data_IF_001714603586
#
_entry.id   IF_001714603586
#
_cell.length_a   1.000
_cell.length_b   1.000
_cell.length_c   1.000
_cell.angle_alpha   90.00
_cell.angle_beta   90.00
_cell.angle_gamma   90.00
#
_symmetry.space_group_name_H-M   'P 1'
#
loop_
_entity.id
_entity.type
_entity.pdbx_description
1 polymer ?
#
# COMPACT_ATOMS: atom_id res chain seq x y z
N UNK A 1 -28.74 11.74 -8.01
CA UNK A 1 -30.33 10.71 -8.28
C UNK A 1 -29.67 8.92 -7.09
N UNK A 2 -28.32 9.00 -7.26
CA UNK A 2 -27.84 7.33 -6.89
C UNK A 2 -27.71 6.45 -7.37
N UNK A 3 -28.01 6.53 -8.44
CA UNK A 3 -27.64 5.46 -9.82
C UNK A 3 -27.05 5.81 -11.30
N UNK A 4 -26.73 4.94 -12.06
CA UNK A 4 -25.86 5.76 -12.88
C UNK A 4 -26.86 6.33 -14.12
N UNK A 5 -26.24 6.86 -15.13
CA UNK A 5 -26.93 7.61 -16.00
C UNK A 5 -28.00 6.53 -16.98
N UNK A 6 -27.34 5.49 -16.86
CA UNK A 6 -28.19 4.64 -18.03
C UNK A 6 -29.55 4.30 -17.29
N UNK A 7 -29.45 4.44 -15.81
CA UNK A 7 -30.46 3.92 -15.60
C UNK A 7 -31.23 5.05 -14.92
N UNK A 8 -31.54 6.22 -15.54
CA UNK A 8 -32.12 7.53 -14.80
C UNK A 8 -33.88 7.21 -15.75
N UNK A 9 -34.92 7.51 -14.83
CA UNK A 9 -35.91 7.34 -15.24
C UNK A 9 -36.76 8.54 -15.90
N UNK A 10 -37.54 8.51 -17.06
CA UNK A 10 -38.47 9.78 -17.73
C UNK A 10 -38.22 11.07 -17.06
N UNK A 11 -39.00 10.87 -15.55
CA UNK A 11 -38.70 12.05 -14.75
C UNK A 11 -37.64 12.33 -14.42
N UNK A 12 -36.33 11.51 -14.04
CA UNK A 12 -35.50 12.41 -14.07
C UNK A 12 -34.65 12.97 -15.25
N UNK A 13 -34.70 12.58 -16.10
CA UNK A 13 -34.04 12.83 -17.38
C UNK A 13 -35.05 13.63 -17.88
N UNK A 14 -35.95 14.28 -17.94
CA UNK A 14 -37.13 14.99 -18.03
C UNK A 14 -36.79 16.31 -16.99
N UNK A 15 -36.10 15.92 -15.90
CA UNK A 15 -35.69 17.04 -14.58
C UNK A 15 -34.68 17.78 -15.25
N UNK A 16 -33.40 16.58 -15.28
CA UNK A 16 -32.26 17.48 -15.88
C UNK A 16 -32.00 18.18 -17.00
N UNK A 17 -33.10 17.61 -18.33
CA UNK A 17 -33.11 18.48 -19.45
C UNK A 17 -33.51 19.83 -18.76
N UNK A 18 -34.37 19.71 -18.29
CA UNK A 18 -35.29 21.45 -17.57
C UNK A 18 -33.90 22.08 -16.81
N UNK A 19 -33.10 21.95 -16.19
CA UNK A 19 -32.24 22.34 -14.91
C UNK A 19 -31.68 23.76 -15.67
N UNK A 20 -30.77 23.53 -16.71
CA UNK A 20 -29.97 24.26 -17.63
C UNK A 20 -30.84 25.27 -18.05
N UNK A 21 -31.77 25.87 -17.89
CA UNK A 21 -32.39 26.78 -18.77
C UNK A 21 -32.56 27.97 -17.65
N UNK A 22 -32.52 27.60 -16.85
CA UNK A 22 -32.43 28.77 -15.37
C UNK A 22 -31.59 28.47 -14.20
N UNK A 23 -30.65 28.09 -14.14
CA UNK A 23 -29.79 27.54 -13.12
C UNK A 23 -29.72 28.62 -11.62
N UNK A 24 -30.20 29.96 -12.15
CA UNK A 24 -30.11 30.60 -11.09
C UNK A 24 -32.07 31.11 -9.89
N UNK A 25 -32.71 30.41 -11.14
CA UNK A 25 -33.90 30.81 -10.41
C UNK A 25 -34.64 29.33 -10.12
N UNK A 26 -34.06 28.31 -10.49
CA UNK A 26 -35.00 26.88 -10.40
C UNK A 26 -33.34 25.77 -10.03
N UNK A 27 -33.09 25.12 -9.08
CA UNK A 27 -32.65 24.95 -8.08
C UNK A 27 -33.55 23.89 -7.11
N UNK A 28 -33.04 22.56 -7.14
CA UNK A 28 -33.19 21.79 -6.26
C UNK A 28 -33.94 21.74 -5.04
N UNK A 29 -32.64 23.24 -4.17
CA UNK A 29 -33.15 24.05 -2.94
C UNK A 29 -34.53 24.93 -3.12
N UNK A 30 -34.41 25.18 -4.39
CA UNK A 30 -35.00 26.75 -4.57
C UNK A 30 -35.69 26.48 -5.96
N UNK A 31 -37.44 26.79 -5.63
CA UNK A 31 -38.02 27.17 -7.03
C UNK A 31 -38.53 25.96 -7.26
N UNK A 32 -38.61 24.47 -6.38
CA UNK A 32 -38.79 23.13 -6.45
C UNK A 32 -40.52 23.24 -7.26
N UNK A 33 -41.41 24.30 -7.32
CA UNK A 33 -43.11 24.15 -7.68
C UNK A 33 -42.44 24.43 -9.08
N UNK A 34 -41.76 25.28 -9.46
CA UNK A 34 -41.61 25.24 -11.06
C UNK A 34 -40.75 24.91 -11.58
N UNK A 35 -39.94 24.08 -10.76
CA UNK A 35 -39.17 22.55 -11.62
C UNK A 35 -39.94 21.55 -11.97
N UNK A 36 -40.90 21.16 -11.06
CA UNK A 36 -42.06 20.19 -11.28
C UNK A 36 -43.00 20.70 -12.19
N UNK A 37 -43.32 21.77 -12.58
CA UNK A 37 -43.85 22.44 -13.84
C UNK A 37 -43.56 22.40 -15.00
N UNK A 38 -42.23 22.83 -14.91
CA UNK A 38 -41.42 22.49 -15.98
C UNK A 38 -41.33 21.21 -16.69
N UNK A 39 -40.66 20.33 -15.50
CA UNK A 39 -40.50 18.66 -15.91
C UNK A 39 -41.85 18.31 -16.43
N UNK A 40 -42.56 18.50 -15.89
CA UNK A 40 -44.08 17.58 -16.21
C UNK A 40 -44.55 18.94 -17.38
N UNK A 41 -44.36 19.80 -17.94
CA UNK A 41 -44.67 20.35 -19.38
C UNK A 41 -43.54 19.71 -20.19
N UNK A 42 -42.52 19.17 -20.10
CA UNK A 42 -42.05 18.39 -20.95
C UNK A 42 -41.94 17.24 -21.55
N UNK A 43 -42.58 16.44 -20.04
CA UNK A 43 -42.97 15.08 -20.27
C UNK A 43 -44.45 15.04 -20.94
N UNK A 44 -45.16 16.17 -20.62
CA UNK A 44 -46.81 15.97 -21.93
C UNK A 44 -46.08 16.55 -22.94
N UNK A 45 -45.26 16.96 -23.30
CA UNK A 45 -45.10 17.40 -24.48
C UNK A 45 -44.12 16.12 -25.03
N UNK A 46 -43.32 15.35 -24.77
CA UNK A 46 -42.63 13.99 -24.87
C UNK A 46 -44.06 12.97 -25.54
N UNK A 47 -45.33 13.24 -24.53
CA UNK A 47 -46.32 12.31 -24.49
C UNK A 47 -47.15 12.67 -26.02
N UNK A 48 -47.31 13.84 -26.09
CA UNK A 48 -48.05 14.36 -27.32
C UNK A 48 -47.66 14.49 -28.67
N UNK A 49 -46.13 14.01 -28.61
CA UNK A 49 -45.35 13.80 -29.83
C UNK A 49 -45.10 11.99 -29.72
N UNK A 50 -45.84 11.49 -29.06
CA UNK A 50 -45.57 10.34 -29.12
C UNK A 50 -44.67 9.73 -29.02
N UNK A 51 -43.61 10.44 -27.85
CA UNK A 51 -41.85 9.59 -27.73
C UNK A 51 -42.29 8.89 -26.67
N UNK A 52 -43.28 9.05 -25.76
CA UNK A 52 -43.48 7.88 -24.54
C UNK A 52 -45.11 7.56 -24.75
N UNK A 53 -45.56 6.88 -23.97
CA UNK A 53 -46.86 6.25 -24.35
C UNK A 53 -47.59 6.54 -22.91
N UNK A 54 -48.98 6.41 -22.76
CA UNK A 54 -49.83 6.89 -21.65
C UNK A 54 -49.27 6.52 -20.66
N UNK A 55 -48.67 4.95 -20.17
CA UNK A 55 -48.34 4.75 -19.27
C UNK A 55 -47.16 4.85 -18.22
N UNK A 56 -46.20 5.24 -19.21
CA UNK A 56 -45.12 5.89 -18.98
C UNK A 56 -45.08 7.44 -18.58
N UNK A 57 -45.80 8.45 -19.44
CA UNK A 57 -46.17 9.50 -19.29
C UNK A 57 -46.65 9.14 -17.27
N UNK A 58 -47.86 8.80 -17.21
CA UNK A 58 -48.43 8.81 -16.11
C UNK A 58 -47.24 8.35 -14.59
N UNK A 59 -46.79 7.43 -15.12
CA UNK A 59 -45.64 6.76 -14.20
C UNK A 59 -44.82 8.18 -14.11
N UNK A 60 -44.07 8.74 -14.80
CA UNK A 60 -43.20 9.79 -14.48
C UNK A 60 -43.80 11.26 -14.43
N UNK A 61 -45.06 11.45 -14.52
CA UNK A 61 -45.67 12.41 -13.44
C UNK A 61 -45.78 12.20 -12.73
N UNK A 62 -45.93 11.00 -11.38
CA UNK A 62 -46.33 10.65 -10.47
C UNK A 62 -45.13 10.68 -9.49
N UNK A 63 -44.06 10.56 -10.05
CA UNK A 63 -42.75 10.49 -9.60
C UNK A 63 -42.20 11.65 -9.29
N UNK A 64 -42.09 11.65 -7.62
CA UNK A 64 -41.51 13.15 -7.11
C UNK A 64 -40.41 13.92 -7.21
N UNK A 65 -40.27 15.18 -7.03
CA UNK A 65 -38.79 15.53 -7.09
C UNK A 65 -38.16 14.78 -6.11
N UNK A 66 -36.44 14.43 -6.60
CA UNK A 66 -35.21 14.00 -5.16
C UNK A 66 -35.24 15.36 -4.00
N UNK A 67 -35.37 14.96 -3.07
CA UNK A 67 -35.06 15.89 -1.68
C UNK A 67 -33.90 16.64 -1.82
N UNK A 68 -32.77 15.83 -1.96
CA UNK A 68 -31.45 16.14 -2.42
C UNK A 68 -30.46 15.47 -2.97
N UNK A 69 -29.58 16.06 -3.67
CA UNK A 69 -28.56 15.45 -4.32
C UNK A 69 -27.52 14.27 -3.37
N UNK A 70 -28.01 12.96 -4.01
CA UNK A 70 -26.98 11.81 -3.49
C UNK A 70 -25.81 12.44 -3.41
N UNK A 71 -24.80 12.51 -2.16
CA UNK A 71 -23.35 12.59 -2.02
C UNK A 71 -22.79 11.62 -2.86
N UNK A 72 -21.41 12.49 -3.95
CA UNK A 72 -20.71 11.82 -4.19
C UNK A 72 -20.14 10.26 -3.45
N UNK A 73 -20.09 9.01 -3.39
CA UNK A 73 -19.34 8.27 -3.36
C UNK A 73 -17.92 8.59 -2.72
N UNK A 74 -17.13 8.49 -1.67
CA UNK A 74 -15.98 8.92 -1.18
C UNK A 74 -15.25 7.91 -0.74
N UNK A 75 -15.02 7.09 -1.72
CA UNK A 75 -14.26 5.68 -1.82
C UNK A 75 -12.84 6.42 -2.31
N UNK A 76 -11.56 5.83 -1.05
CA UNK A 76 -10.32 5.90 -1.15
C UNK A 76 -9.83 7.52 -1.71
N UNK A 77 -10.66 8.75 -0.94
CA UNK A 77 -10.67 10.42 -1.61
C UNK A 77 -8.72 10.72 -2.03
N UNK A 78 -7.68 9.75 -0.86
CA UNK A 78 -6.79 10.37 -1.24
C UNK A 78 -5.75 10.04 -2.56
N UNK A 79 -6.25 8.53 -3.06
CA UNK A 79 -6.44 8.09 -4.35
C UNK A 79 -6.55 8.48 -5.33
N UNK A 80 -7.89 9.28 -5.31
CA UNK A 80 -8.71 10.05 -6.57
C UNK A 80 -8.06 11.25 -6.34
N UNK A 81 -7.78 11.83 -5.44
CA UNK A 81 -7.17 12.91 -5.32
C UNK A 81 -5.43 13.22 -6.36
N UNK A 82 -4.53 11.79 -6.01
CA UNK A 82 -3.64 11.32 -6.32
C UNK A 82 -4.02 11.23 -7.81
N UNK A 83 -5.03 10.69 -8.38
CA UNK A 83 -5.35 10.21 -10.02
C UNK A 83 -5.51 11.58 -10.39
N UNK A 84 -6.76 12.37 -10.00
CA UNK A 84 -6.92 13.92 -10.16
C UNK A 84 -5.70 14.35 -10.98
N UNK A 85 -4.94 14.83 -10.18
CA UNK A 85 -2.91 15.37 -10.39
C UNK A 85 -2.72 14.85 -11.79
N UNK A 86 -2.46 13.56 -11.26
CA UNK A 86 -1.10 12.83 -11.79
C UNK A 86 -1.69 12.48 -13.54
N UNK A 87 -3.25 12.76 -13.72
CA UNK A 87 -3.75 11.99 -15.10
C UNK A 87 -5.30 13.21 -15.10
N UNK A 88 -4.90 14.25 -14.71
CA UNK A 88 -5.89 15.65 -15.59
C UNK A 88 -7.28 15.05 -15.36
N UNK A 89 -7.60 14.65 -14.35
CA UNK A 89 -8.92 14.25 -14.18
C UNK A 89 -9.53 12.98 -15.61
N UNK A 90 -8.70 12.63 -16.02
CA UNK A 90 -9.09 11.46 -17.05
C UNK A 90 -9.68 9.93 -16.02
N UNK A 91 -11.03 9.99 -17.05
CA UNK A 91 -11.75 8.53 -16.48
C UNK A 91 -10.33 7.71 -16.10
N UNK A 92 -10.32 6.68 -15.10
CA UNK A 92 -9.56 5.83 -14.45
C UNK A 92 -10.14 4.80 -13.87
N UNK A 93 -9.64 3.54 -14.32
CA UNK A 93 -9.98 1.78 -13.36
C UNK A 93 -8.94 1.66 -12.63
N UNK A 94 -9.10 1.24 -11.52
CA UNK A 94 -8.60 1.44 -10.70
C UNK A 94 -8.36 -0.55 -10.32
N UNK A 95 -7.60 -1.03 -9.34
CA UNK A 95 -7.43 -2.06 -9.22
C UNK A 95 -7.92 -2.24 -7.75
N UNK A 96 -8.53 -1.00 -7.28
CA UNK A 96 -9.31 -1.29 -5.89
C UNK A 96 -10.25 -2.27 -5.74
N UNK A 97 -10.20 -3.05 -4.71
CA UNK A 97 -11.78 -3.91 -4.34
C UNK A 97 -12.51 -2.89 -3.54
N UNK A 98 -13.83 -2.58 -3.91
CA UNK A 98 -14.30 -2.24 -3.22
C UNK A 98 -15.33 -2.27 -1.80
N UNK A 99 -15.19 -3.56 -1.62
CA UNK A 99 -15.82 -4.53 -0.86
C UNK A 99 -14.36 -4.22 0.49
N UNK A 100 -12.99 -4.57 0.30
CA UNK A 100 -11.95 -4.63 0.94
C UNK A 100 -11.64 -3.10 1.44
N UNK A 101 -11.92 -2.31 0.46
CA UNK A 101 -11.48 -0.98 0.22
C UNK A 101 -12.46 -0.22 0.98
N UNK A 102 -13.76 -0.24 0.96
CA UNK A 102 -15.36 0.31 2.16
C UNK A 102 -14.85 -0.41 3.66
N UNK A 103 -14.51 -1.75 3.51
CA UNK A 103 -14.39 -2.52 5.05
C UNK A 103 -12.92 -1.18 5.96
N UNK A 104 -11.56 -1.64 4.79
CA UNK A 104 -10.72 -0.82 5.18
C UNK A 104 -10.68 0.35 6.12
N UNK A 105 -12.02 1.68 5.35
CA UNK A 105 -11.68 2.62 5.91
C UNK A 105 -12.78 2.57 7.01
N UNK A 106 -13.58 2.04 7.27
CA UNK A 106 -14.72 1.93 8.25
C UNK A 106 -13.48 1.35 9.33
N UNK A 107 -12.51 0.25 9.32
CA UNK A 107 -11.75 0.11 10.59
C UNK A 107 -10.78 0.96 10.75
N UNK A 108 -10.12 1.82 9.64
CA UNK A 108 -9.20 2.98 9.86
C UNK A 108 -10.09 3.96 10.89
N UNK A 109 -11.60 4.29 10.17
CA UNK A 109 -12.23 5.20 10.97
C UNK A 109 -12.23 5.07 12.85
N UNK A 110 -12.35 3.88 12.98
CA UNK A 110 -12.95 2.82 14.24
C UNK A 110 -11.50 3.15 14.58
N UNK A 111 -10.41 2.69 14.52
CA UNK A 111 -8.74 3.03 14.95
C UNK A 111 -8.33 4.00 15.27
N UNK A 112 -8.66 5.51 14.46
CA UNK A 112 -8.60 6.79 14.57
C UNK A 112 -9.10 7.06 15.77
N UNK A 113 -10.27 6.66 15.79
CA UNK A 113 -11.31 7.38 17.05
C UNK A 113 -10.48 6.90 17.90
N UNK A 114 -9.84 5.77 18.95
CA UNK A 114 -9.46 4.99 19.83
C UNK A 114 -7.85 6.15 19.93
N UNK A 115 -7.08 6.38 18.62
CA UNK A 115 -6.17 6.88 18.74
C UNK A 115 -6.11 8.24 19.08
N UNK A 116 -7.32 8.78 18.65
CA UNK A 116 -7.63 10.68 19.01
C UNK A 116 -7.37 10.46 20.76
N UNK A 117 -7.77 9.94 21.43
CA UNK A 117 -7.85 9.79 22.37
C UNK A 117 -6.46 10.14 23.35
N UNK A 118 -5.14 9.81 22.74
CA UNK A 118 -3.80 9.82 23.10
C UNK A 118 -3.32 10.65 21.54
N UNK A 119 -4.01 11.62 20.84
CA UNK A 119 -3.55 13.18 20.25
C UNK A 119 -3.03 12.28 19.01
N UNK A 120 -2.74 11.26 19.23
CA UNK A 120 -2.49 10.64 17.60
C UNK A 120 -3.80 10.29 16.65
N UNK A 121 -3.47 11.23 15.47
CA UNK A 121 -4.02 11.61 14.25
C UNK A 121 -4.99 11.51 13.02
N UNK A 122 -3.48 10.50 12.75
CA UNK A 122 -3.15 9.75 11.31
C UNK A 122 -3.10 8.55 11.07
N UNK A 123 -4.16 7.92 10.44
CA UNK A 123 -3.43 6.21 10.05
C UNK A 123 -3.77 6.09 8.83
N UNK A 124 -2.41 5.19 8.06
CA UNK A 124 -2.33 5.24 6.88
C UNK A 124 -2.60 3.57 6.78
N UNK A 125 -3.32 2.80 5.66
CA UNK A 125 -3.47 1.33 5.40
C UNK A 125 -3.04 1.23 3.70
N UNK A 126 -2.29 -0.18 3.03
CA UNK A 126 -1.93 -0.15 1.98
C UNK A 126 -1.68 -1.47 1.94
N UNK A 127 -2.76 -2.09 1.28
CA UNK A 127 -2.85 -3.79 0.98
C UNK A 127 -2.42 -4.29 -0.79
N UNK A 128 -1.66 -4.85 -1.00
CA UNK A 128 -1.19 -5.81 -1.86
C UNK A 128 -1.83 -7.25 -2.08
N UNK A 129 -2.49 -7.49 -3.36
CA UNK A 129 -2.51 -8.56 -3.51
C UNK A 129 -1.90 -9.05 -4.38
N UNK A 130 -0.52 -10.33 -3.71
CA UNK A 130 0.95 -10.56 -4.33
C UNK A 130 0.50 -11.29 -5.42
N UNK A 131 -0.23 -12.43 -5.14
CA UNK A 131 -0.40 -13.18 -6.42
C UNK A 131 -0.55 -12.47 -8.06
N UNK A 132 -2.17 -11.23 -7.49
CA UNK A 132 -1.76 -10.67 -8.92
C UNK A 132 -1.29 -9.38 -9.06
N UNK A 133 -0.28 -9.14 -8.08
CA UNK A 133 1.30 -8.07 -7.97
C UNK A 133 -0.49 -6.81 -8.03
N UNK A 134 -1.02 -6.41 -7.27
CA UNK A 134 -2.03 -5.03 -7.35
C UNK A 134 -2.74 -4.70 -5.91
N UNK A 135 -2.31 -3.61 -6.13
CA UNK A 135 -3.04 -3.05 -4.91
C UNK A 135 -4.78 -3.07 -5.16
N UNK A 136 -5.27 -3.40 -3.67
CA UNK A 136 -6.56 -3.73 -3.39
C UNK A 136 -7.09 -2.81 -2.41
N UNK A 137 -6.42 -2.32 -1.82
CA UNK A 137 -6.84 -1.41 -0.59
C UNK A 137 -5.57 -0.21 -0.46
N UNK A 138 -6.41 1.29 -0.48
CA UNK A 138 -5.94 2.03 -0.25
C UNK A 138 -6.35 3.47 0.75
N UNK A 139 -6.06 3.10 1.95
CA UNK A 139 -6.46 4.50 2.75
C UNK A 139 -5.41 5.22 3.17
N UNK A 140 -5.14 6.33 2.33
CA UNK A 140 -3.68 7.34 2.49
C UNK A 140 -4.08 8.09 3.64
N UNK A 141 -5.07 8.18 4.20
CA UNK A 141 -5.18 9.07 5.75
C UNK A 141 -7.17 8.82 6.50
N UNK A 142 -6.92 9.33 6.93
CA UNK A 142 -8.62 9.05 8.44
C UNK A 142 -8.80 10.43 7.92
N UNK A 143 -10.39 10.47 8.09
CA UNK A 143 -11.21 11.78 8.10
C UNK A 143 -10.59 12.47 6.92
N UNK A 144 -10.66 12.66 5.80
CA UNK A 144 -10.34 13.22 4.66
C UNK A 144 -10.99 14.63 4.68
N UNK A 145 -12.14 14.98 4.90
CA UNK A 145 -13.25 16.04 5.24
C UNK A 145 -12.67 16.95 6.00
N UNK A 146 -12.21 16.84 7.15
CA UNK A 146 -11.18 17.51 7.97
C UNK A 146 -10.43 18.31 7.94
N UNK A 147 -10.04 19.18 7.69
CA UNK A 147 -9.11 20.37 7.10
C UNK A 147 -7.88 20.56 8.07
N UNK A 148 -8.02 19.93 9.56
CA UNK A 148 -7.66 19.74 10.61
C UNK A 148 -6.86 18.36 10.97
N UNK A 149 -5.53 18.72 11.36
CA UNK A 149 -4.55 17.44 11.70
C UNK A 149 -3.80 16.82 10.69
N UNK A 150 -3.50 17.02 10.06
CA UNK A 150 -3.00 16.72 8.24
C UNK A 150 -4.24 15.57 7.64
N UNK A 151 -5.31 15.59 7.81
CA UNK A 151 -5.85 14.54 7.23
C UNK A 151 -5.59 14.26 5.72
N UNK A 152 -5.33 15.31 4.71
CA UNK A 152 -5.60 15.67 3.59
C UNK A 152 -3.76 14.83 2.93
N UNK A 153 -3.10 15.24 4.35
CA UNK A 153 -1.86 14.40 4.01
C UNK A 153 -2.11 12.90 3.06
N UNK A 154 -1.95 12.55 1.85
CA UNK A 154 -1.28 11.17 1.15
C UNK A 154 0.08 10.54 1.88
N UNK A 155 -0.59 9.82 3.08
CA UNK A 155 0.60 9.14 3.81
C UNK A 155 1.29 8.06 3.28
N UNK A 156 0.52 7.34 2.56
CA UNK A 156 1.10 6.35 1.60
C UNK A 156 2.37 6.79 0.71
N UNK A 157 2.80 8.03 0.55
CA UNK A 157 2.94 8.81 -0.76
C UNK A 157 4.23 9.76 0.12
N UNK A 158 3.81 9.79 1.43
CA UNK A 158 4.57 10.94 2.07
C UNK A 158 6.00 10.01 3.01
N UNK A 159 7.20 10.51 2.73
CA UNK A 159 8.11 9.75 3.71
C UNK A 159 8.05 9.60 4.90
N UNK A 160 8.58 8.27 5.69
CA UNK A 160 8.48 8.99 7.67
C UNK A 160 9.51 7.72 7.27
N UNK A 161 9.95 8.32 8.77
CA UNK A 161 11.18 7.30 9.86
C UNK A 161 11.26 5.82 8.99
N UNK A 162 12.19 4.93 8.87
CA UNK A 162 11.70 3.64 8.75
C UNK A 162 11.49 2.58 10.13
N UNK A 163 12.45 3.01 10.88
CA UNK A 163 12.67 3.02 12.47
C UNK A 163 13.28 1.18 12.26
N UNK A 164 13.10 0.44 12.22
CA UNK A 164 13.55 -0.67 11.98
C UNK A 164 12.82 -1.84 11.38
N UNK A 165 12.20 -1.40 10.22
CA UNK A 165 11.13 -1.86 9.41
C UNK A 165 12.05 -2.10 7.91
N UNK A 166 13.50 -2.03 8.04
CA UNK A 166 14.15 -2.60 7.09
C UNK A 166 15.58 -3.78 7.55
N UNK A 167 14.78 -4.22 8.82
CA UNK A 167 16.29 -5.06 9.15
C UNK A 167 15.76 -6.82 8.46
N UNK A 168 14.58 -6.81 8.07
CA UNK A 168 14.25 -8.45 7.46
C UNK A 168 15.11 -8.41 5.72
N UNK A 169 15.17 -7.05 5.58
CA UNK A 169 15.96 -6.69 4.35
C UNK A 169 17.19 -6.98 4.03
N UNK A 170 18.17 -6.43 5.43
CA UNK A 170 19.08 -7.07 5.73
C UNK A 170 19.78 -8.38 6.24
N UNK A 171 18.94 -8.85 6.75
CA UNK A 171 18.59 -10.47 7.11
C UNK A 171 18.77 -11.30 5.64
N UNK A 172 18.09 -11.05 5.19
CA UNK A 172 17.49 -11.74 3.80
C UNK A 172 18.82 -11.66 2.67
N UNK A 173 19.54 -10.91 2.81
CA UNK A 173 20.40 -9.83 2.09
C UNK A 173 21.56 -10.99 2.38
N UNK A 174 22.05 -11.04 4.47
CA UNK A 174 23.18 -11.66 4.39
C UNK A 174 22.90 -13.17 4.05
N UNK A 175 21.68 -13.84 4.35
CA UNK A 175 21.39 -15.68 4.27
C UNK A 175 21.77 -15.52 2.78
N UNK A 176 21.33 -14.99 1.77
CA UNK A 176 21.67 -14.93 0.13
C UNK A 176 23.14 -15.36 0.13
N UNK A 177 23.39 -14.30 0.67
CA UNK A 177 25.22 -14.52 0.41
C UNK A 177 26.32 -15.53 1.35
N UNK A 178 25.24 -15.94 1.99
CA UNK A 178 25.85 -17.15 2.91
C UNK A 178 26.58 -16.83 4.16
N UNK A 179 26.54 -15.64 4.32
CA UNK A 179 27.05 -14.70 5.11
C UNK A 179 26.75 -14.85 6.67
N UNK A 180 25.70 -15.24 6.48
CA UNK A 180 24.54 -15.51 7.76
C UNK A 180 24.04 -16.94 7.67
N UNK A 181 23.83 -17.17 8.93
CA UNK A 181 22.92 -18.57 9.21
C UNK A 181 21.55 -17.98 9.89
N UNK A 182 20.61 -18.76 9.97
CA UNK A 182 19.49 -18.01 11.33
C UNK A 182 19.74 -18.38 12.34
N UNK A 183 20.47 -19.88 13.10
CA UNK A 183 21.12 -20.10 14.14
C UNK A 183 22.63 -19.46 14.68
N UNK A 184 22.79 -18.91 13.79
CA UNK A 184 24.11 -17.91 14.11
C UNK A 184 24.31 -16.82 15.27
N UNK A 185 25.13 -17.42 15.97
CA UNK A 185 24.68 -16.33 17.19
C UNK A 185 25.42 -15.00 16.74
N UNK A 186 24.88 -14.00 17.48
CA UNK A 186 25.20 -12.63 17.16
C UNK A 186 25.45 -11.55 18.51
N UNK A 187 26.44 -10.93 18.33
CA UNK A 187 26.42 -10.10 19.37
C UNK A 187 25.49 -9.26 19.98
N UNK A 188 25.26 -9.60 20.94
CA UNK A 188 24.25 -8.32 21.93
C UNK A 188 24.66 -7.70 23.02
N UNK A 189 25.81 -6.90 22.68
CA UNK A 189 26.68 -6.40 24.09
C UNK A 189 26.92 -4.88 23.81
N UNK A 190 26.91 -3.81 24.62
CA UNK A 190 27.04 -2.35 24.32
C UNK A 190 28.50 -2.34 23.74
N UNK A 191 28.12 -1.53 22.52
CA UNK A 191 28.98 -1.53 21.50
C UNK A 191 29.55 0.21 21.60
N UNK A 192 30.52 0.34 21.15
CA UNK A 192 30.98 1.90 20.79
C UNK A 192 31.63 2.03 19.17
N UNK A 193 30.82 2.21 17.80
CA UNK A 193 31.69 2.30 16.23
C UNK A 193 31.73 3.48 16.07
N UNK A 194 32.95 4.28 16.14
CA UNK A 194 33.25 5.47 16.14
C UNK A 194 32.44 6.79 16.56
N UNK A 195 31.96 6.28 18.59
CA UNK A 195 31.35 7.45 18.60
C UNK A 195 29.77 6.94 18.81
N UNK A 196 29.51 5.91 18.06
CA UNK A 196 27.84 5.85 17.37
C UNK A 196 27.78 4.85 18.54
N UNK A 197 27.00 4.55 19.85
CA UNK A 197 26.48 4.05 20.36
C UNK A 197 25.28 3.20 20.65
N UNK A 198 24.51 2.17 19.62
CA UNK A 198 23.17 2.29 19.45
C UNK A 198 22.53 1.42 21.02
N UNK A 199 22.16 1.57 21.43
CA UNK A 199 21.15 0.77 22.30
C UNK A 199 19.81 -0.03 22.23
N UNK A 200 19.47 -1.08 22.60
CA UNK A 200 17.95 -2.07 22.43
C UNK A 200 17.13 -1.04 23.12
N UNK A 201 16.18 -1.22 22.57
CA UNK A 201 14.81 -0.55 22.63
C UNK A 201 14.11 -1.15 24.47
N UNK A 202 15.05 -1.76 25.34
CA UNK A 202 14.66 -2.62 26.18
C UNK A 202 15.45 -2.18 27.09
N UNK A 203 16.56 -1.42 26.79
CA UNK A 203 17.93 -0.99 27.14
C UNK A 203 18.76 -2.15 27.96
N UNK A 204 18.15 -3.46 27.37
CA UNK A 204 19.10 -4.40 28.31
C UNK A 204 20.01 -4.91 26.82
N UNK A 205 20.45 -6.28 27.47
CA UNK A 205 21.80 -7.03 26.25
C UNK A 205 21.95 -8.43 26.76
N UNK A 206 21.60 -9.15 25.63
CA UNK A 206 21.87 -10.82 26.31
C UNK A 206 23.14 -11.26 26.27
N UNK A 207 24.19 -11.08 25.52
CA UNK A 207 25.14 -11.53 25.55
C UNK A 207 25.79 -12.00 23.87
N UNK A 208 24.50 -12.89 23.56
CA UNK A 208 24.78 -13.78 22.26
C UNK A 208 23.60 -13.93 22.16
N UNK A 209 22.91 -13.61 20.86
CA UNK A 209 21.27 -14.22 20.25
C UNK A 209 21.12 -14.90 18.82
N UNK A 210 20.68 -15.83 18.94
CA UNK A 210 20.32 -16.39 17.35
C UNK A 210 20.16 -15.20 16.47
N UNK A 211 20.38 -15.10 15.36
CA UNK A 211 20.18 -14.43 13.95
C UNK A 211 18.84 -14.65 13.45
N UNK A 212 17.93 -15.51 13.63
CA UNK A 212 16.48 -15.49 13.86
C UNK A 212 15.79 -14.59 14.42
N UNK A 213 16.13 -14.95 16.37
CA UNK A 213 15.69 -14.87 17.30
C UNK A 213 15.98 -12.80 17.77
N UNK A 214 17.25 -12.50 16.81
CA UNK A 214 17.65 -11.23 16.85
C UNK A 214 16.37 -10.31 16.16
N UNK A 215 16.25 -11.10 14.50
CA UNK A 215 15.32 -10.28 14.04
C UNK A 215 13.68 -10.38 14.34
N UNK A 216 13.33 -11.33 14.98
CA UNK A 216 12.17 -11.88 15.46
C UNK A 216 12.04 -10.82 16.47
N UNK A 217 12.96 -10.79 17.66
CA UNK A 217 12.88 -9.64 18.58
C UNK A 217 13.42 -7.85 18.37
N UNK A 218 13.75 -7.99 16.86
CA UNK A 218 14.01 -6.93 16.46
C UNK A 218 15.07 -5.77 17.51
N UNK A 219 16.14 -6.52 17.93
CA UNK A 219 17.30 -6.43 18.12
C UNK A 219 18.13 -5.10 17.99
N UNK A 220 18.54 -4.18 18.45
CA UNK A 220 19.59 -3.48 17.50
C UNK A 220 20.93 -3.21 17.22
N UNK A 221 21.36 -3.86 18.19
CA UNK A 221 22.76 -4.22 18.30
C UNK A 221 23.37 -5.18 17.44
N UNK A 222 22.55 -6.26 17.23
CA UNK A 222 22.73 -7.32 16.21
C UNK A 222 22.39 -6.48 15.19
N UNK A 223 21.30 -5.68 14.78
CA UNK A 223 21.12 -5.24 13.43
C UNK A 223 22.42 -4.15 12.81
N UNK A 224 22.66 -3.70 13.92
CA UNK A 224 23.81 -2.80 13.61
C UNK A 224 25.50 -3.16 13.17
N UNK A 225 25.65 -4.52 14.22
CA UNK A 225 26.70 -5.46 13.63
C UNK A 225 26.64 -6.20 12.26
N UNK A 226 25.51 -6.55 11.96
CA UNK A 226 24.90 -7.26 10.70
C UNK A 226 25.54 -6.23 9.42
N UNK A 227 24.88 -5.16 9.51
CA UNK A 227 25.06 -3.88 8.94
C UNK A 227 26.43 -3.08 8.53
N UNK A 228 27.07 -3.19 9.63
CA UNK A 228 28.54 -3.25 9.47
C UNK A 228 29.75 -4.79 8.96
N UNK A 229 29.19 -5.35 9.15
CA UNK A 229 29.53 -6.60 8.28
C UNK A 229 29.73 -6.62 7.19
N UNK A 230 27.95 -6.31 6.31
CA UNK A 230 27.56 -6.15 5.66
C UNK A 230 27.92 -5.34 4.31
N UNK A 231 28.29 -4.27 5.08
CA UNK A 231 28.91 -2.45 4.31
C UNK A 231 27.14 -2.15 4.00
N UNK A 232 26.99 -1.08 4.44
CA UNK A 232 26.42 0.08 4.50
C UNK A 232 25.91 0.74 2.90
N UNK A 233 27.19 1.12 1.97
CA UNK A 233 26.94 1.05 0.54
C UNK A 233 26.39 -0.22 0.20
N UNK A 234 26.34 -1.20 0.03
CA UNK A 234 26.25 -2.80 -0.36
C UNK A 234 24.59 -2.70 -0.05
N UNK A 235 24.06 -2.37 1.14
CA UNK A 235 22.67 -2.04 1.54
C UNK A 235 22.07 -1.11 1.26
N UNK A 236 22.58 0.01 1.15
CA UNK A 236 21.84 1.00 0.45
C UNK A 236 21.66 0.89 -1.05
N UNK A 237 22.77 0.44 -1.53
CA UNK A 237 21.94 -0.25 -3.20
C UNK A 237 21.56 -0.79 -3.40
N UNK A 238 20.51 -2.08 -2.37
CA UNK A 238 19.90 -2.90 -2.68
C UNK A 238 18.71 -2.70 -2.11
N UNK A 239 18.35 -1.59 -1.32
CA UNK A 239 16.95 -0.65 -0.73
C UNK A 239 16.99 0.17 -2.49
N UNK A 240 17.89 0.77 -2.77
CA UNK A 240 17.67 1.13 -4.12
C UNK A 240 16.73 -0.38 -5.27
N UNK A 241 17.72 -1.19 -5.19
CA UNK A 241 17.32 -2.31 -6.37
C UNK A 241 15.74 -2.68 -5.81
N UNK A 242 15.44 -2.63 -4.74
CA UNK A 242 13.81 -3.15 -4.11
C UNK A 242 13.03 -2.07 -4.28
N UNK A 243 13.33 -0.58 -5.00
CA UNK A 243 12.63 0.10 -5.08
C UNK A 243 11.73 1.32 -3.80
N UNK A 244 12.83 1.39 -3.24
CA UNK A 244 12.70 2.68 -1.99
C UNK A 244 13.55 3.87 -2.95
N UNK A 245 12.62 4.36 -3.24
CA UNK A 245 12.54 6.01 -4.05
C UNK A 245 13.61 7.58 -3.39
N UNK A 246 13.05 7.42 -1.77
CA UNK A 246 13.55 8.09 -1.11
C UNK A 246 14.48 8.06 -0.23
N UNK A 247 14.87 6.92 -0.28
CA UNK A 247 16.55 6.20 -0.24
C UNK A 247 17.82 6.99 -0.63
N UNK A 248 17.60 8.16 -1.42
CA UNK A 248 18.43 8.65 -2.74
C UNK A 248 19.95 9.96 -2.65
N UNK A 249 19.71 9.80 -0.86
CA UNK A 249 21.62 10.47 -0.12
C UNK A 249 22.61 9.45 -0.52
N UNK A 250 23.23 9.69 -0.38
CA UNK A 250 25.11 8.82 -0.27
C UNK A 250 24.60 8.30 0.56
N UNK A 251 25.01 6.89 0.98
CA UNK A 251 25.48 5.73 1.64
C UNK A 251 26.03 6.47 2.99
N UNK A 252 27.27 7.35 2.61
CA UNK A 252 27.71 8.10 3.81
C UNK A 252 27.21 9.06 4.66
N UNK A 253 25.76 9.59 4.34
CA UNK A 253 24.67 10.31 4.71
C UNK A 253 24.49 9.36 5.65
N UNK A 254 23.75 8.00 5.50
CA UNK A 254 23.10 7.41 6.29
C UNK A 254 23.40 6.56 7.53
N UNK A 255 25.08 6.13 7.16
CA UNK A 255 25.92 5.38 7.96
C UNK A 255 25.12 4.32 8.76
N UNK A 256 25.70 4.03 9.59
CA UNK A 256 25.20 2.66 10.43
C UNK A 256 23.42 2.87 10.66
N UNK A 257 23.07 4.01 11.47
CA UNK A 257 21.60 4.70 11.10
C UNK A 257 20.70 4.56 10.55
N UNK A 258 20.92 4.10 9.10
CA UNK A 258 20.00 3.24 8.01
C UNK A 258 19.07 2.37 8.50
N UNK A 259 19.72 1.41 9.53
CA UNK A 259 19.07 0.36 10.20
C UNK A 259 18.42 0.68 11.01
N UNK A 260 18.50 1.83 12.08
CA UNK A 260 17.61 1.56 13.28
C UNK A 260 16.59 3.35 12.44
N UNK A 261 16.17 3.80 10.95
CA UNK A 261 15.65 4.81 11.24
C UNK A 261 16.21 6.29 10.75
N UNK A 262 17.27 5.73 10.29
CA UNK A 262 18.27 6.93 9.57
C UNK A 262 17.84 7.63 8.41
N UNK A 263 17.18 6.25 7.49
CA UNK A 263 16.27 6.85 6.43
C UNK A 263 15.16 7.14 6.67
N UNK A 264 13.88 7.55 5.66
CA UNK A 264 12.66 7.46 5.40
C UNK A 264 12.36 6.42 4.04
N UNK A 265 11.22 6.38 4.23
CA UNK A 265 10.57 5.63 3.43
C UNK A 265 9.06 5.60 3.51
N UNK A 266 8.60 5.26 2.26
CA UNK A 266 7.26 5.50 1.97
C UNK A 266 6.34 4.13 2.29
N UNK A 267 5.07 4.71 3.11
CA UNK A 267 4.34 2.93 3.61
C UNK A 267 3.89 2.13 1.70
N UNK A 268 3.90 3.30 0.69
CA UNK A 268 4.38 2.11 -0.67
C UNK A 268 4.87 1.73 -0.83
N UNK A 269 7.07 1.89 -1.19
CA UNK A 269 7.72 1.36 -1.33
C UNK A 269 8.00 0.26 -0.07
N UNK A 270 7.90 0.62 0.92
CA UNK A 270 7.95 -0.53 2.62
C UNK A 270 6.73 -1.61 1.77
N UNK A 271 5.87 -1.33 1.61
CA UNK A 271 4.58 -2.34 1.30
C UNK A 271 4.88 -2.83 0.24
N UNK A 272 5.29 -2.48 -0.98
CA UNK A 272 5.64 -3.27 -2.00
C UNK A 272 6.96 -4.47 -1.76
N UNK A 273 8.21 -3.81 -1.24
CA UNK A 273 9.34 -4.50 -1.10
C UNK A 273 8.97 -5.76 0.17
N UNK A 274 7.87 -5.68 0.76
CA UNK A 274 7.35 -6.95 1.63
C UNK A 274 6.76 -7.66 0.90
N UNK A 275 5.99 -7.80 -0.02
CA UNK A 275 5.02 -8.09 -1.07
C UNK A 275 6.60 -8.88 -2.19
N UNK A 276 7.40 -8.04 -2.45
CA UNK A 276 8.57 -8.58 -3.65
C UNK A 276 8.98 -10.29 -2.95
N UNK A 277 9.65 -10.01 -1.59
CA UNK A 277 9.79 -11.44 -0.57
C UNK A 277 8.36 -12.43 -0.66
N UNK A 278 7.27 -11.72 -0.81
CA UNK A 278 6.29 -12.82 -1.02
C UNK A 278 6.13 -13.13 -2.27
N UNK A 279 6.12 -12.11 -3.47
CA UNK A 279 5.82 -12.84 -4.79
C UNK A 279 7.05 -14.31 -5.24
N UNK A 280 8.31 -14.06 -4.54
CA UNK A 280 9.27 -14.83 -5.10
C UNK A 280 9.67 -16.28 -4.67
N UNK A 281 8.23 -15.77 -3.95
CA UNK A 281 7.93 -17.75 -3.23
C UNK A 281 7.14 -18.59 -3.80
N UNK A 282 6.19 -17.87 -4.55
CA UNK A 282 5.03 -17.80 -5.35
C UNK A 282 5.58 -18.11 -7.00
N UNK A 283 6.19 -17.56 -7.15
CA UNK A 283 7.02 -18.28 -8.85
C UNK A 283 7.71 -19.02 -8.53
N UNK A 284 8.65 -19.69 -7.69
CA UNK A 284 9.22 -20.99 -7.95
C UNK A 284 8.39 -22.27 -8.92
N UNK A 285 7.22 -22.00 -8.91
CA UNK A 285 6.41 -23.19 -9.64
C UNK A 285 5.71 -22.58 -10.91
N UNK A 286 6.36 -21.03 -11.59
CA UNK A 286 5.90 -21.15 -12.91
C UNK A 286 7.05 -20.24 -13.44
N UNK A 287 7.64 -20.87 -14.63
CA UNK A 287 8.57 -20.83 -15.36
C UNK A 287 8.20 -19.50 -16.46
N UNK A 288 7.26 -19.02 -16.60
CA UNK A 288 6.39 -18.08 -17.72
C UNK A 288 6.63 -16.68 -17.25
N UNK A 289 6.15 -15.94 -16.72
CA UNK A 289 6.34 -14.65 -16.66
C UNK A 289 7.28 -13.47 -16.36
N UNK A 290 7.51 -12.45 -17.03
CA UNK A 290 8.59 -11.07 -16.43
C UNK A 290 7.50 -10.81 -15.67
N UNK A 291 8.42 -10.85 -14.36
CA UNK A 291 7.83 -10.13 -12.86
C UNK A 291 7.98 -8.42 -13.41
N UNK A 292 6.53 -7.77 -13.24
CA UNK A 292 6.47 -6.57 -13.24
C UNK A 292 7.04 -6.20 -11.65
N UNK A 293 8.70 -5.41 -11.63
CA UNK A 293 8.99 -5.39 -9.91
C UNK A 293 8.07 -4.08 -9.13
N UNK A 294 6.76 -3.36 -10.00
CA UNK A 294 6.50 -2.31 -9.42
C UNK A 294 4.95 -2.90 -9.62
N UNK A 295 4.15 -2.43 -8.69
CA UNK A 295 2.84 -2.96 -8.20
C UNK A 295 2.18 -2.07 -8.92
N UNK A 296 0.88 -2.95 -9.44
CA UNK A 296 -0.27 -1.75 -10.10
C UNK A 296 -0.95 -1.70 -9.22
N UNK A 297 -1.51 -0.60 -9.62
CA UNK A 297 -2.86 0.34 -8.99
C UNK A 297 -3.57 0.65 -10.49
N UNK A 298 -3.82 0.67 -11.74
CA UNK A 298 -4.16 0.67 -12.67
C UNK A 298 -4.43 -0.28 -13.69
N UNK A 299 -5.84 -0.38 -13.42
CA UNK A 299 -5.51 -1.50 -14.95
C UNK A 299 -5.62 -0.36 -15.98
N UNK A 300 -4.84 -1.45 -17.11
CA UNK A 300 -4.47 -0.47 -18.38
C UNK A 300 -6.17 -0.19 -18.71
N UNK A 301 -6.00 0.75 -19.17
CA UNK A 301 -7.23 1.86 -19.47
C UNK A 301 -6.91 0.76 -21.51
N UNK A 302 -8.15 0.51 -21.51
CA UNK A 302 -7.93 0.21 -23.19
C UNK A 302 -8.48 1.79 -23.89
N UNK A 303 -7.73 2.36 -24.44
CA UNK A 303 -7.67 3.49 -25.14
C UNK A 303 -8.97 3.82 -25.34
N UNK A 304 -10.25 3.75 -25.17
CA UNK A 304 -11.67 4.32 -25.25
C UNK A 304 -11.32 5.70 -25.64
N UNK A 305 -11.08 6.15 -27.22
CA UNK A 305 -10.88 7.34 -27.32
C UNK A 305 -12.25 8.17 -26.94
N UNK A 306 -12.21 8.93 -26.38
CA UNK A 306 -13.49 9.98 -25.86
C UNK A 306 -14.05 10.62 -27.16
N UNK A 307 -15.00 9.85 -27.75
CA UNK A 307 -16.52 10.63 -27.75
C UNK A 307 -15.95 11.03 -29.70
N UNK A 308 -15.93 10.00 -30.69
CA UNK A 308 -15.55 10.80 -32.02
C UNK A 308 -17.48 11.16 -31.52
N UNK A 309 -17.57 12.96 -31.83
CA UNK A 309 -18.80 13.15 -32.15
C UNK A 309 -19.09 12.79 -33.76
N UNK A 310 -20.27 12.60 -33.56
CA UNK A 310 -20.64 12.27 -34.75
C UNK A 310 -21.31 13.62 -35.67
N UNK A 311 -20.27 14.28 -36.19
CA UNK A 311 -20.82 15.48 -36.82
C UNK A 311 -21.29 15.25 -38.01
N UNK A 312 -22.13 15.10 -38.11
CA UNK A 312 -23.20 14.45 -39.30
C UNK A 312 -23.43 15.89 -39.91
N UNK A 313 -23.21 16.78 -39.49
CA UNK A 313 -23.57 18.20 -40.38
C UNK A 313 -22.25 18.71 -41.30
N UNK A 314 -22.33 18.25 -42.64
CA UNK A 314 -21.57 19.48 -43.69
C UNK A 314 -22.47 20.61 -44.10
N UNK A 315 -21.84 21.57 -43.74
CA UNK A 315 -21.74 23.01 -44.35
C UNK A 315 -20.45 23.13 -45.11
N UNK A 316 -20.57 23.25 -46.34
CA UNK A 316 -19.41 23.10 -47.79
C UNK A 316 -19.09 25.26 -46.85
N UNK A 317 -17.80 25.07 -46.88
CA UNK A 317 -17.39 26.67 -47.53
C UNK A 317 -16.14 26.50 -47.33
N UNK A 318 -15.00 26.40 -48.43
CA UNK A 318 -13.63 26.32 -48.76
C UNK A 318 -13.17 27.54 -48.04
N UNK A 319 -11.83 27.01 -47.40
CA UNK A 319 -10.68 28.52 -47.45
C UNK A 319 -9.58 27.86 -47.07
N UNK A 320 -8.94 27.72 -47.87
CA UNK A 320 -7.55 27.25 -48.06
C UNK A 320 -6.38 28.12 -46.52
N UNK A 321 -5.55 27.99 -45.74
CA UNK A 321 -4.89 28.69 -45.72
C UNK A 321 -3.80 27.15 -44.31
N UNK A 322 -2.48 27.00 -44.48
CA UNK A 322 -1.50 27.16 -44.03
C UNK A 322 -1.11 25.80 -42.82
N UNK A 323 -0.12 25.12 -43.37
CA UNK A 323 0.77 23.93 -42.26
C UNK A 323 0.97 24.81 -41.11
N UNK A 324 0.78 24.08 -39.76
CA UNK A 324 1.50 24.84 -38.72
C UNK A 324 1.56 23.02 -38.19
N UNK A 325 3.10 23.03 -38.25
CA UNK A 325 3.52 21.73 -37.33
C UNK A 325 3.07 21.65 -36.17
N UNK A 326 2.80 20.43 -35.60
CA UNK A 326 2.19 20.22 -34.45
C UNK A 326 3.31 19.24 -33.93
N UNK A 327 4.01 19.14 -32.75
CA UNK A 327 5.11 18.70 -32.36
C UNK A 327 4.55 17.50 -31.79
N UNK A 328 4.54 16.39 -32.24
CA UNK A 328 4.24 15.20 -31.14
C UNK A 328 5.00 15.10 -30.25
N UNK A 329 4.57 15.43 -28.96
CA UNK A 329 5.55 14.56 -27.94
C UNK A 329 5.45 13.35 -28.11
N UNK A 330 6.78 12.76 -28.58
CA UNK A 330 6.71 11.14 -28.73
C UNK A 330 7.65 10.78 -27.53
N UNK A 331 6.45 10.57 -26.78
CA UNK A 331 6.75 9.67 -25.41
C UNK A 331 7.79 8.39 -25.99
N UNK A 332 8.77 8.38 -25.22
CA UNK A 332 9.64 7.55 -25.81
C UNK A 332 9.69 6.51 -25.20
N UNK A 333 9.05 5.49 -26.37
CA UNK A 333 8.88 4.14 -25.85
C UNK A 333 10.62 3.22 -25.58
N UNK A 334 10.83 3.45 -24.39
CA UNK A 334 12.31 3.01 -23.64
C UNK A 334 12.19 1.39 -24.25
N UNK A 335 13.09 1.25 -25.04
CA UNK A 335 13.20 -0.02 -25.98
C UNK A 335 14.00 -0.57 -24.58
N UNK A 336 13.56 -1.66 -23.86
CA UNK A 336 14.01 -2.39 -23.18
C UNK A 336 15.04 -3.53 -23.85
N UNK A 337 16.40 -3.70 -23.62
CA UNK A 337 17.23 -4.85 -24.53
C UNK A 337 16.87 -5.79 -23.70
N UNK A 338 16.67 -6.75 -24.60
CA UNK A 338 16.01 -8.50 -24.02
C UNK A 338 17.06 -8.62 -22.90
N UNK A 339 18.44 -8.54 -22.39
CA UNK A 339 18.95 -9.01 -21.66
C UNK A 339 19.36 -8.77 -20.00
N UNK A 340 18.36 -8.02 -19.61
CA UNK A 340 17.91 -7.73 -18.05
C UNK A 340 16.66 -8.53 -17.50
N UNK A 341 16.68 -10.07 -17.76
CA UNK A 341 16.21 -10.52 -16.94
C UNK A 341 16.33 -10.92 -15.52
N UNK A 342 15.61 -10.00 -15.28
CA UNK A 342 15.51 -8.96 -13.45
C UNK A 342 15.57 -9.85 -12.45
N UNK A 343 16.75 -10.36 -11.98
CA UNK A 343 17.47 -11.10 -10.98
C UNK A 343 16.61 -10.47 -9.69
N UNK A 344 16.05 -11.66 -9.22
CA UNK A 344 14.99 -10.81 -7.81
C UNK A 344 16.52 -10.25 -6.83
N UNK A 345 15.58 -9.51 -6.45
CA UNK A 345 16.91 -8.57 -5.07
C UNK A 345 16.75 -9.40 -4.36
N UNK A 346 16.35 -10.40 -3.44
CA UNK A 346 16.04 -11.28 -2.74
C UNK A 346 15.74 -12.78 -3.06
N UNK A 347 16.00 -13.63 -3.11
CA UNK A 347 16.15 -15.05 -3.69
C UNK A 347 14.95 -15.52 -2.75
N UNK A 348 14.31 -16.37 -3.16
CA UNK A 348 12.95 -17.53 -2.75
C UNK A 348 13.76 -18.16 -1.52
N UNK A 349 14.86 -18.56 -1.54
CA UNK A 349 15.43 -19.70 -0.14
C UNK A 349 15.56 -18.20 0.78
N UNK A 350 16.38 -17.30 0.70
CA UNK A 350 16.58 -16.05 1.78
C UNK A 350 15.00 -15.80 2.07
N UNK A 351 14.21 -15.41 1.37
CA UNK A 351 12.92 -14.39 1.35
C UNK A 351 12.16 -15.83 2.45
N UNK A 352 12.16 -16.96 2.13
CA UNK A 352 11.48 -17.85 2.69
C UNK A 352 11.75 -18.11 4.48
N UNK A 353 13.51 -17.96 4.34
CA UNK A 353 14.15 -18.37 5.96
C UNK A 353 13.48 -16.74 6.52
N UNK A 354 13.91 -15.18 5.83
CA UNK A 354 13.42 -14.47 6.47
C UNK A 354 11.78 -14.31 6.94
N UNK A 355 10.96 -14.50 6.45
CA UNK A 355 9.42 -14.70 6.26
C UNK A 355 9.05 -15.64 7.38
N UNK A 356 9.80 -16.83 7.91
CA UNK A 356 9.86 -17.85 8.61
C UNK A 356 10.39 -17.27 10.11
N UNK A 357 11.56 -16.56 10.24
CA UNK A 357 11.90 -15.67 11.66
C UNK A 357 10.51 -14.84 11.93
N UNK A 358 10.22 -14.02 11.06
CA UNK A 358 9.16 -12.96 11.12
C UNK A 358 7.91 -13.26 11.17
N UNK A 359 7.56 -14.48 11.29
CA UNK A 359 6.84 -15.96 12.12
C UNK A 359 6.64 -15.77 13.76
N UNK A 360 8.15 -15.44 14.08
CA UNK A 360 8.14 -16.08 15.47
C UNK A 360 7.70 -14.61 16.26
N UNK A 361 7.37 -13.54 15.87
CA UNK A 361 7.30 -12.66 16.06
C UNK A 361 6.39 -12.14 16.84
N UNK A 362 5.95 -12.04 18.72
CA UNK A 362 5.06 -11.99 19.44
C UNK A 362 4.13 -10.97 18.79
N UNK A 363 2.84 -11.74 18.74
CA UNK A 363 1.38 -11.02 18.67
C UNK A 363 1.07 -10.06 19.59
N UNK A 364 0.75 -8.82 19.24
CA UNK A 364 -0.13 -8.54 20.58
C UNK A 364 -1.32 -8.80 21.22
N UNK A 365 -1.26 -9.10 22.49
CA UNK A 365 -2.41 -9.15 23.17
C UNK A 365 -2.86 -11.03 22.90
N UNK A 366 -1.68 -12.07 22.40
CA UNK A 366 -1.92 -13.50 22.36
C UNK A 366 -0.89 -13.89 22.87
N UNK A 367 -0.58 -14.16 23.60
CA UNK A 367 0.43 -15.39 24.50
C UNK A 367 0.89 -17.24 23.85
N UNK A 368 -0.64 -17.29 23.14
CA UNK A 368 -0.01 -19.06 22.60
C UNK A 368 -0.87 -18.92 21.02
N UNK A 369 -1.00 -17.92 20.35
CA UNK A 369 -1.54 -17.80 19.22
C UNK A 369 -1.32 -19.08 18.16
N UNK A 370 0.31 -19.60 18.41
CA UNK A 370 0.76 -20.81 17.90
C UNK A 370 -0.12 -22.22 18.14
N UNK A 371 -0.84 -22.19 19.11
CA UNK A 371 -1.44 -23.57 19.97
C UNK A 371 -2.67 -23.22 19.33
N UNK A 372 -3.58 -22.21 18.75
CA UNK A 372 -4.77 -22.27 17.97
C UNK A 372 -4.56 -22.28 16.58
N UNK A 373 -4.98 -23.73 16.10
CA UNK A 373 -5.42 -24.06 14.76
C UNK A 373 -6.25 -23.56 13.72
N UNK A 374 -6.96 -22.16 14.21
CA UNK A 374 -7.71 -21.73 13.48
C UNK A 374 -6.89 -19.95 12.97
N UNK A 375 -5.83 -19.92 13.38
CA UNK A 375 -5.19 -18.63 13.36
C UNK A 375 -4.20 -18.81 12.07
N UNK A 376 -4.66 -17.88 11.42
CA UNK A 376 -3.76 -17.63 9.81
C UNK A 376 -2.17 -17.42 10.72
N UNK A 377 -0.94 -17.58 9.75
CA UNK A 377 0.34 -17.79 9.46
C UNK A 377 0.92 -16.52 9.11
N UNK A 378 1.16 -15.52 10.09
CA UNK A 378 1.28 -14.04 9.53
C UNK A 378 2.88 -13.84 9.59
N UNK A 379 3.83 -13.50 8.62
CA UNK A 379 5.11 -12.89 9.16
C UNK A 379 4.88 -11.70 8.56
N UNK A 380 5.54 -10.89 10.32
CA UNK A 380 5.20 -9.69 10.20
C UNK A 380 6.27 -8.77 11.48
N UNK A 381 6.77 -7.24 10.83
CA UNK A 381 7.29 -6.65 11.41
C UNK A 381 7.18 -5.39 11.57
N UNK A 382 7.62 -4.84 13.03
CA UNK A 382 7.44 -3.32 13.57
C UNK A 382 8.90 -2.55 13.41
N UNK A 383 7.80 -1.16 13.47
CA UNK A 383 8.98 -0.18 13.25
C UNK A 383 8.57 1.12 14.12
N UNK A 384 9.09 1.47 15.05
CA UNK A 384 9.55 2.52 16.19
C UNK A 384 10.33 3.70 15.41
N UNK A 385 9.91 4.91 15.02
CA UNK A 385 10.95 5.91 14.67
C UNK A 385 11.14 6.51 16.08
N UNK A 386 13.17 6.95 16.31
CA UNK A 386 13.44 7.93 17.29
C UNK A 386 12.49 9.12 17.71
N UNK A 387 11.98 9.13 19.03
CA UNK A 387 10.82 10.16 19.44
C UNK A 387 9.48 10.05 19.51
N UNK A 388 9.08 8.68 18.71
CA UNK A 388 8.06 7.85 19.23
C UNK A 388 6.84 8.82 17.88
N UNK A 389 7.45 9.13 16.83
CA UNK A 389 6.81 9.83 15.34
C UNK A 389 6.20 8.87 14.67
N UNK A 390 6.53 7.99 14.18
CA UNK A 390 6.65 6.88 13.30
C UNK A 390 6.31 5.41 14.11
N UNK A 391 4.92 4.96 14.20
CA UNK A 391 4.45 3.78 14.19
C UNK A 391 4.25 2.58 12.73
N UNK A 392 5.42 1.83 12.59
CA UNK A 392 4.95 1.06 11.48
C UNK A 392 4.42 -1.01 11.89
N UNK A 393 3.59 -0.89 11.33
CA UNK A 393 3.09 -2.86 11.38
C UNK A 393 3.29 -3.11 9.61
N UNK A 394 4.26 -3.93 9.49
CA UNK A 394 4.04 -4.86 7.93
C UNK A 394 3.79 -6.36 8.27
N UNK A 395 2.79 -7.28 7.38
CA UNK A 395 2.53 -8.42 7.91
C UNK A 395 2.56 -8.97 6.36
N UNK A 396 2.67 -9.89 6.45
CA UNK A 396 2.93 -10.57 5.02
C UNK A 396 2.32 -11.93 4.72
N UNK A 397 1.39 -12.77 4.08
CA UNK A 397 0.76 -13.80 4.06
C UNK A 397 1.33 -14.47 2.48
N UNK A 398 1.06 -15.67 2.05
CA UNK A 398 1.19 -15.71 1.16
C UNK A 398 -0.09 -15.21 -0.19
N UNK A 399 -1.37 -14.51 0.11
CA UNK A 399 -2.16 -14.01 -0.68
C UNK A 399 -1.90 -12.11 -0.46
N UNK A 400 -1.54 -11.41 0.74
CA UNK A 400 -1.68 -10.14 0.94
C UNK A 400 -0.59 -9.74 1.42
N UNK A 401 0.07 -8.60 1.37
CA UNK A 401 1.27 -7.87 1.99
C UNK A 401 0.36 -6.76 2.65
N UNK A 402 0.12 -6.41 3.83
CA UNK A 402 -0.56 -5.56 4.49
C UNK A 402 0.36 -4.48 4.88
N UNK A 403 0.06 -3.43 4.92
CA UNK A 403 1.42 -2.16 5.67
C UNK A 403 0.40 -1.09 6.26
N UNK A 404 0.71 -0.71 7.58
CA UNK A 404 0.05 -0.14 8.04
C UNK A 404 1.02 0.95 9.05
N UNK A 405 0.74 2.24 8.72
CA UNK A 405 1.59 3.18 9.47
C UNK A 405 0.53 4.11 10.32
N UNK A 406 0.83 4.56 11.57
CA UNK A 406 0.18 5.39 12.38
C UNK A 406 1.05 6.17 12.95
N UNK A 407 0.69 7.70 13.98
CA UNK A 407 1.24 8.44 13.96
C UNK A 407 0.67 10.04 13.15
N UNK A 408 1.22 11.52 13.92
CA UNK A 408 0.93 12.40 13.31
C UNK A 408 1.40 12.75 11.75
N UNK A 409 0.41 13.51 10.66
CA UNK A 409 1.30 14.08 9.83
C UNK A 409 2.05 14.75 9.76
N UNK A 410 2.20 15.76 10.79
CA UNK A 410 3.14 17.05 11.49
C UNK A 410 4.34 16.55 11.64
N UNK A 411 4.55 15.34 12.00
CA UNK A 411 5.81 14.44 12.70
C UNK A 411 6.04 14.50 14.06
N UNK A 412 5.03 15.42 14.93
CA UNK A 412 4.65 15.19 16.09
C UNK A 412 4.89 14.11 17.13
N UNK A 413 5.51 13.78 17.68
CA UNK A 413 6.28 12.06 18.29
C UNK A 413 5.16 12.11 19.77
N UNK A 414 4.40 11.22 19.77
CA UNK A 414 3.79 10.68 21.22
C UNK A 414 4.19 9.63 21.80
N UNK A 415 4.30 9.73 23.43
CA UNK A 415 4.84 8.67 24.11
C UNK A 415 3.70 7.92 23.92
N UNK A 416 4.35 6.30 23.78
CA UNK A 416 3.22 5.25 23.55
C UNK A 416 3.11 4.95 22.37
N UNK A 417 3.46 6.22 21.23
CA UNK A 417 2.89 5.79 19.66
C UNK A 417 4.52 4.32 19.19
N UNK A 418 4.19 3.23 19.49
CA UNK A 418 4.83 2.15 19.56
C UNK A 418 4.54 1.27 18.07
N UNK A 419 5.17 0.65 17.61
CA UNK A 419 4.39 -0.35 16.38
C UNK A 419 4.06 -0.96 16.69
N UNK A 420 4.58 -2.28 17.61
CA UNK A 420 3.55 -3.54 18.29
C UNK A 420 2.17 -3.11 19.04
N UNK A 421 2.18 -2.31 19.62
CA UNK A 421 1.02 -1.41 20.16
C UNK A 421 -0.07 -0.78 19.96
N UNK A 422 0.52 -0.10 18.85
CA UNK A 422 -0.45 0.29 17.80
C UNK A 422 -0.63 0.85 16.45
N UNK A 423 0.37 0.24 15.71
CA UNK A 423 -0.08 -0.28 14.03
C UNK A 423 -0.01 -1.98 13.79
N UNK A 424 0.51 -3.00 15.04
CA UNK A 424 -0.12 -4.24 14.76
C UNK A 424 -1.19 -4.62 14.94
N UNK A 425 -2.23 -3.83 16.21
CA UNK A 425 -3.45 -4.29 16.64
C UNK A 425 -4.56 -4.21 15.07
N UNK A 426 -3.83 -3.30 14.49
CA UNK A 426 -4.61 -2.15 13.14
C UNK A 426 -4.50 -3.91 12.35
N UNK A 427 -2.99 -4.15 12.07
CA UNK A 427 -2.61 -4.80 11.19
C UNK A 427 -3.60 -6.01 11.58
N UNK A 428 -3.67 -6.81 12.68
CA UNK A 428 -3.81 -7.91 12.86
C UNK A 428 -5.59 -7.56 12.46
N UNK A 429 -6.44 -7.28 12.80
CA UNK A 429 -8.26 -6.64 12.63
C UNK A 429 -8.00 -6.70 11.03
N UNK A 430 -7.05 -5.92 10.46
CA UNK A 430 -7.34 -6.26 9.29
C UNK A 430 -7.11 -7.67 8.37
N UNK A 431 -5.84 -8.79 8.84
CA UNK A 431 -5.73 -9.87 8.49
C UNK A 431 -6.94 -10.79 8.82
N UNK A 432 -7.65 -10.62 9.93
CA UNK A 432 -8.90 -11.09 10.59
C UNK A 432 -10.47 -11.05 9.94
N UNK A 433 -9.96 -9.91 9.04
CA UNK A 433 -11.22 -9.61 8.23
C UNK A 433 -10.85 -10.61 6.50
N UNK A 434 -9.47 -10.46 6.22
CA UNK A 434 -8.80 -10.81 5.03
C UNK A 434 -9.38 -12.31 4.54
N UNK A 435 -9.26 -12.99 3.28
CA UNK A 435 -9.57 -14.29 3.26
C UNK A 435 -7.84 -14.87 3.69
N UNK A 436 -8.33 -16.21 4.55
CA UNK A 436 -7.12 -16.67 4.75
C UNK A 436 -6.53 -17.51 3.95
N UNK A 437 -5.02 -17.79 4.05
CA UNK A 437 -4.09 -18.64 2.90
C UNK A 437 -3.50 -19.83 3.83
N UNK A 438 -3.30 -21.16 3.01
CA UNK A 438 -1.89 -21.67 3.77
C UNK A 438 -1.15 -21.08 3.70
N UNK A 439 0.04 -21.47 4.60
CA UNK A 439 1.25 -20.59 4.50
C UNK A 439 2.48 -20.86 3.39
N UNK A 440 3.35 -20.48 2.91
CA UNK A 440 4.35 -20.80 2.14
C UNK A 440 5.14 -21.68 1.85
N UNK A 441 5.25 -22.42 0.94
CA UNK A 441 5.74 -23.83 0.89
C UNK A 441 7.03 -23.90 1.11
N UNK A 442 7.93 -25.07 1.46
CA UNK A 442 8.91 -24.55 1.43
C UNK A 442 10.16 -24.56 0.09
N UNK A 443 10.62 -23.88 -0.30
CA UNK A 443 11.23 -24.03 -1.85
C UNK A 443 11.94 -25.37 -1.95
N UNK A 444 11.80 -26.00 -2.86
CA UNK A 444 12.90 -27.42 -2.48
C UNK A 444 14.21 -27.11 -3.92
N UNK A 445 14.95 -27.86 -3.89
CA UNK A 445 16.13 -27.82 -4.13
C UNK A 445 17.30 -26.32 -4.36
N UNK A 446 16.60 -25.38 -3.58
CA UNK A 446 17.83 -24.40 -3.40
C UNK A 446 18.39 -24.21 -2.12
N UNK A 447 18.15 -25.06 -1.44
CA UNK A 447 19.03 -24.94 0.24
C UNK A 447 19.88 -26.45 0.13
N UNK A 448 21.14 -26.16 0.61
CA UNK A 448 21.95 -27.10 1.01
C UNK A 448 22.22 -26.42 2.34
N UNK A 449 22.00 -28.48 2.80
CA UNK A 449 22.54 -28.79 4.33
C UNK A 449 24.16 -28.48 4.60
N UNK A 450 24.09 -28.12 5.78
CA UNK A 450 25.51 -27.64 6.51
C UNK A 450 25.98 -27.79 7.54
N UNK A 451 26.93 -28.40 8.32
CA UNK A 451 26.70 -28.76 9.11
C UNK A 451 27.35 -27.21 10.25
N UNK A 452 26.85 -27.13 11.42
CA UNK A 452 26.88 -25.93 12.06
C UNK A 452 27.35 -26.69 13.51
N UNK A 453 27.97 -25.65 14.00
CA UNK A 453 28.42 -25.93 15.35
C UNK A 453 27.56 -25.35 15.98
N UNK A 454 27.15 -26.53 16.91
CA UNK A 454 25.98 -26.58 17.75
C UNK A 454 26.25 -24.95 18.89
N UNK A 455 27.05 -24.81 19.50
CA UNK A 455 27.44 -23.70 20.64
C UNK A 455 27.11 -22.40 19.95
N UNK A 456 27.63 -22.25 18.77
CA UNK A 456 27.73 -20.71 17.69
C UNK A 456 27.12 -20.59 16.77
N UNK A 457 26.15 -21.74 16.16
CA UNK A 457 25.36 -21.43 15.06
C UNK A 457 26.04 -21.02 13.77
N UNK A 458 27.44 -21.22 14.13
CA UNK A 458 28.49 -20.99 12.34
C UNK A 458 28.46 -22.05 11.81
N UNK A 459 29.04 -22.49 10.70
CA UNK A 459 29.51 -23.02 10.14
C UNK A 459 30.89 -23.90 10.94
N UNK A 460 30.86 -25.38 11.02
CA UNK A 460 31.81 -26.26 11.37
C UNK A 460 33.18 -25.77 11.12
N UNK A 461 33.70 -25.16 12.07
CA UNK A 461 34.94 -24.75 12.14
C UNK A 461 36.03 -26.31 12.63
N UNK A 462 37.67 -25.82 12.65
CA UNK A 462 38.32 -27.13 13.01
C UNK A 462 38.31 -27.09 15.13
N UNK A 463 37.42 -26.31 15.51
CA UNK A 463 37.11 -26.34 16.95
C UNK A 463 35.87 -26.34 17.65
N UNK A 464 35.23 -27.00 16.68
CA UNK A 464 33.94 -27.15 16.94
C UNK A 464 33.40 -28.99 17.25
N UNK A 465 33.71 -28.99 18.97
CA UNK A 465 33.07 -30.28 19.18
C UNK A 465 31.63 -30.85 18.90
N UNK A 466 30.68 -30.06 18.96
CA UNK A 466 29.50 -30.65 18.57
C UNK A 466 28.50 -30.08 17.09
N UNK A 467 28.32 -30.38 16.26
CA UNK A 467 27.58 -30.53 15.47
C UNK A 467 26.04 -30.58 15.11
N UNK A 468 25.24 -30.04 14.56
CA UNK A 468 24.25 -29.83 13.54
C UNK A 468 23.70 -30.03 12.42
N UNK A 469 22.74 -30.50 11.36
CA UNK A 469 22.43 -30.16 10.26
C UNK A 469 21.18 -29.20 9.72
#
# INVERSE_FOLDING_TARGET
FGHSAEDLSWAESAMLAVLPNAPAMIHLSKGRKTLLSKRNRLLKQLFEEEIIDASTYELAISEPLPDEPHPLPQIAPHLVTRFYQERNGLYTRSTIDKGIQTHIESLAERWSNEFNRSDIRNLAILIIDIPANQVVAYCGNVHFDRKQGGNQVDVIQAPRSTGSILKPFLYGAMLQEGSLLPQMLLPDVPVNINGFTPQNFSMQFEGAVPASEALARSLNIPAVTMLQRYGVPKFHHMLQQMGFKTINRSASHYGLSLILGGAEATLWDVTNAYAQMGRSLSNNHSNDLPQEKEVQILLEAEEKTVLERDDSRKVTSEKTISEKTTSERIIPKRTISEEAISKEVISAGAAWLTLSALTEVNRPEEIDWKSIPSMQTIAWKTGTSYGFRDAWAVGVTPRYAVGVWVGNATGEGKPGLVGAQTAGPVLFDIFNYLPSSPWFERPTGIFVDAEICRQSGHLKGRFCEETDT
#
